data_IF_160476622767
#
_entry.id   IF_160476622767
#
_cell.length_a   1.000
_cell.length_b   1.000
_cell.length_c   1.000
_cell.angle_alpha   90.00
_cell.angle_beta   90.00
_cell.angle_gamma   90.00
#
_symmetry.space_group_name_H-M   'P 1'
#
loop_
_entity.id
_entity.type
_entity.pdbx_description
1 polymer ?
#
# COMPACT_ATOMS: atom_id res chain seq x y z
N UNK A 1 -11.65 -13.00 1.02
CA UNK A 1 -9.87 -13.29 1.77
C UNK A 1 -9.43 -12.42 0.58
N UNK A 2 -8.24 -11.64 1.43
CA UNK A 2 -7.56 -10.91 0.48
C UNK A 2 -6.01 -11.66 0.34
N UNK A 3 -5.22 -12.16 -1.05
CA UNK A 3 -4.43 -12.69 -0.99
C UNK A 3 -3.39 -11.66 -0.98
N UNK A 4 -3.44 -10.73 -1.67
CA UNK A 4 -2.19 -9.53 -1.27
C UNK A 4 -2.24 -8.40 -0.82
N UNK A 5 -1.23 -8.34 0.32
CA UNK A 5 -1.08 -7.48 1.12
C UNK A 5 0.04 -6.19 0.51
N UNK A 6 0.00 -5.02 0.49
CA UNK A 6 0.75 -4.24 0.15
C UNK A 6 0.78 -2.60 1.50
N UNK A 7 2.10 -3.35 1.83
CA UNK A 7 2.53 -2.44 2.95
C UNK A 7 2.93 -1.15 2.30
N UNK A 8 2.84 -0.15 3.26
CA UNK A 8 3.19 1.37 2.43
C UNK A 8 4.03 2.13 3.52
N UNK A 9 5.18 2.74 3.09
CA UNK A 9 5.64 3.75 4.46
C UNK A 9 5.65 5.17 3.22
N UNK A 10 4.82 5.73 4.00
CA UNK A 10 4.62 7.39 3.50
C UNK A 10 5.52 8.27 4.10
N UNK A 11 6.14 8.75 2.90
CA UNK A 11 6.67 10.09 3.43
C UNK A 11 6.02 11.47 2.69
N UNK A 12 6.69 13.22 3.31
CA UNK A 12 6.46 13.78 2.43
C UNK A 12 6.40 13.99 0.85
N UNK A 13 7.55 13.05 0.11
CA UNK A 13 7.45 13.26 -1.12
C UNK A 13 7.40 11.91 -2.16
N UNK A 14 7.21 10.93 -1.10
CA UNK A 14 7.68 9.57 -1.38
C UNK A 14 7.13 8.23 -0.95
N UNK A 15 6.49 7.36 -1.49
CA UNK A 15 5.86 5.75 -0.67
C UNK A 15 6.66 5.00 -1.15
N UNK A 16 7.03 4.32 -0.20
CA UNK A 16 7.61 3.10 -0.37
C UNK A 16 6.49 1.75 -0.55
N UNK A 17 6.24 1.08 -1.22
CA UNK A 17 5.26 0.16 -1.29
C UNK A 17 6.00 -1.25 -1.02
N UNK A 18 5.95 -1.93 -0.37
CA UNK A 18 5.82 -3.68 -0.56
C UNK A 18 4.69 -4.59 -0.92
N UNK A 19 4.82 -5.23 -1.96
CA UNK A 19 3.60 -6.06 -2.07
C UNK A 19 3.79 -7.44 -1.42
N UNK A 20 3.25 -8.23 -0.96
CA UNK A 20 3.04 -9.53 0.37
C UNK A 20 2.62 -10.41 -0.26
N UNK A 21 2.85 -11.72 -0.64
CA UNK A 21 1.67 -12.72 -1.07
C UNK A 21 2.22 -13.97 -0.15
N UNK A 22 1.39 -13.77 0.91
CA UNK A 22 1.40 -15.00 2.35
C UNK A 22 2.68 -14.04 3.05
N UNK A 23 3.78 -14.72 2.90
CA UNK A 23 4.89 -14.73 3.63
C UNK A 23 5.69 -14.03 2.80
N UNK A 24 5.68 -14.08 1.18
CA UNK A 24 6.78 -13.62 0.72
C UNK A 24 6.78 -12.31 0.12
N UNK A 25 8.14 -11.35 -0.11
CA UNK A 25 7.94 -9.91 -0.58
C UNK A 25 7.89 -10.65 -2.01
N UNK A 26 7.00 -10.26 -2.93
CA UNK A 26 6.91 -10.45 -4.15
C UNK A 26 7.79 -9.62 -5.38
N UNK A 27 7.25 -8.05 -4.38
CA UNK A 27 7.57 -6.90 -5.12
C UNK A 27 7.91 -5.46 -3.86
N UNK A 28 9.15 -4.78 -4.39
CA UNK A 28 9.00 -3.36 -3.85
C UNK A 28 9.27 -2.23 -4.84
N UNK A 29 8.97 -1.23 -4.36
CA UNK A 29 9.14 0.12 -5.15
C UNK A 29 8.43 1.30 -4.85
N UNK A 30 9.43 2.57 -5.13
CA UNK A 30 9.03 3.72 -4.40
C UNK A 30 8.42 4.31 -5.53
N UNK A 31 7.55 5.27 -4.91
CA UNK A 31 6.75 6.32 -6.00
C UNK A 31 6.56 7.35 -5.71
N UNK A 32 6.49 8.77 -6.23
CA UNK A 32 6.05 9.79 -5.64
C UNK A 32 4.68 10.14 -5.28
N UNK A 33 4.25 10.57 -4.26
CA UNK A 33 3.60 11.02 -2.87
C UNK A 33 2.37 11.88 -3.87
N UNK A 34 1.86 11.50 -4.78
CA UNK A 34 0.73 12.31 -5.51
C UNK A 34 0.07 11.23 -6.05
N UNK A 35 -1.61 11.68 -6.25
CA UNK A 35 -2.13 10.80 -6.82
C UNK A 35 -2.08 10.35 -8.35
N UNK A 36 -1.40 11.09 -9.47
CA UNK A 36 -0.95 10.86 -10.32
C UNK A 36 -0.58 9.63 -10.65
N UNK A 37 0.91 9.53 -9.37
CA UNK A 37 1.91 8.89 -9.73
C UNK A 37 1.11 7.22 -9.13
N UNK A 38 0.05 7.03 -8.24
CA UNK A 38 -0.66 6.60 -7.65
C UNK A 38 -1.13 5.66 -8.63
N UNK A 39 -2.28 6.80 -9.27
CA UNK A 39 -2.44 6.07 -10.36
C UNK A 39 -2.12 5.30 -11.39
N UNK A 40 -0.75 5.37 -11.71
CA UNK A 40 0.03 4.90 -12.53
C UNK A 40 0.28 3.27 -12.33
N UNK A 41 0.85 3.69 -10.76
CA UNK A 41 1.32 2.23 -10.38
C UNK A 41 0.25 1.54 -9.95
N UNK A 42 -0.73 1.69 -9.63
CA UNK A 42 -2.31 0.95 -9.49
C UNK A 42 -2.07 -0.16 -10.86
N UNK A 43 -2.35 0.75 -11.85
CA UNK A 43 -2.49 0.51 -12.98
C UNK A 43 -1.21 -0.58 -13.72
N UNK A 44 -0.06 -0.24 -13.13
CA UNK A 44 1.05 -1.41 -13.64
C UNK A 44 0.81 -3.07 -12.09
N UNK A 45 0.36 -2.22 -10.98
CA UNK A 45 -0.08 -3.14 -10.51
C UNK A 45 -1.20 -4.46 -10.81
N UNK A 46 -2.16 -4.03 -11.59
CA UNK A 46 -3.24 -4.38 -11.67
C UNK A 46 -2.78 -5.47 -13.00
N UNK A 47 -1.88 -4.84 -13.66
CA UNK A 47 -1.47 -5.59 -14.74
C UNK A 47 -0.36 -7.06 -14.95
N UNK A 48 0.36 -6.23 -13.59
CA UNK A 48 1.43 -7.31 -13.40
C UNK A 48 0.79 -8.44 -12.21
N UNK A 49 -0.22 -8.03 -11.88
CA UNK A 49 -0.64 -9.07 -10.56
C UNK A 49 -1.74 -10.24 -11.56
N UNK A 50 -2.45 -9.48 -12.38
CA UNK A 50 -3.93 -10.09 -12.56
C UNK A 50 -4.76 -10.42 -11.67
N UNK A 51 -5.08 -9.35 -11.02
CA UNK A 51 -5.69 -9.95 -9.76
C UNK A 51 -7.03 -8.75 -9.59
N UNK A 52 -7.77 -9.17 -8.91
CA UNK A 52 -9.06 -8.17 -8.34
C UNK A 52 -8.39 -7.39 -7.15
N UNK A 53 -9.15 -5.64 -7.39
CA UNK A 53 -8.65 -4.73 -6.80
C UNK A 53 -9.20 -5.59 -5.01
N UNK A 54 -10.27 -6.17 -4.98
CA UNK A 54 -10.89 -6.83 -3.77
C UNK A 54 -10.10 -8.34 -3.49
N UNK A 55 -9.15 -8.07 -4.04
CA UNK A 55 -7.85 -9.27 -3.30
C UNK A 55 -6.73 -8.81 -2.83
N UNK A 56 -6.95 -7.25 -2.41
CA UNK A 56 -5.05 -6.69 -2.57
C UNK A 56 -6.26 -5.46 -1.13
N UNK A 57 -5.29 -5.84 0.17
CA UNK A 57 -5.32 -4.72 1.00
C UNK A 57 -4.34 -3.96 1.10
N UNK A 58 -4.52 -2.63 1.10
CA UNK A 58 -3.39 -1.92 0.84
C UNK A 58 -4.04 -1.51 2.85
N UNK A 59 -2.06 -1.26 3.69
CA UNK A 59 -1.75 -1.40 4.96
C UNK A 59 -0.97 -0.10 4.28
N UNK A 60 -0.93 1.10 5.66
CA UNK A 60 -0.35 2.27 5.38
C UNK A 60 -0.30 3.16 7.09
N UNK A 61 0.45 3.03 7.36
CA UNK A 61 0.68 3.96 8.88
C UNK A 61 -0.14 5.41 9.26
N UNK A 62 -1.19 6.00 9.57
CA UNK A 62 -1.66 7.43 9.75
C UNK A 62 -0.04 8.41 9.73
N UNK A 63 -0.16 9.15 9.10
CA UNK A 63 1.18 9.74 9.07
C UNK A 63 0.52 11.72 9.07
N UNK A 64 -1.06 11.90 9.34
CA UNK A 64 -1.53 12.96 9.36
C UNK A 64 -1.72 13.35 7.55
N UNK A 65 -1.35 14.89 7.26
CA UNK A 65 -1.65 15.43 5.92
C UNK A 65 -1.27 14.12 4.50
N UNK A 66 0.16 13.78 5.05
CA UNK A 66 0.88 13.26 4.18
C UNK A 66 0.00 11.55 3.23
N UNK A 67 -0.81 11.58 4.04
CA UNK A 67 -1.70 10.03 3.42
C UNK A 67 -3.00 10.53 2.66
N UNK A 68 -2.84 11.75 2.29
CA UNK A 68 -4.58 12.03 1.29
C UNK A 68 -3.76 11.99 0.07
N UNK A 69 -2.67 11.78 -0.69
CA UNK A 69 -3.09 10.95 -2.01
C UNK A 69 -3.19 9.95 -2.06
N UNK A 70 -2.90 8.74 -1.10
CA UNK A 70 -2.95 7.19 -1.08
C UNK A 70 -4.45 7.52 -0.63
N UNK A 71 -4.93 8.14 -0.13
CA UNK A 71 -6.53 7.89 0.33
C UNK A 71 -7.13 8.21 -0.73
N UNK A 72 -7.21 9.40 -1.12
CA UNK A 72 -7.44 9.67 -2.69
C UNK A 72 -7.64 8.41 -3.69
N UNK A 73 -6.16 8.49 -4.04
CA UNK A 73 -5.96 7.19 -5.61
C UNK A 73 -6.84 6.03 -5.04
N UNK A 74 -7.26 5.50 -3.46
CA UNK A 74 -7.59 4.42 -3.34
C UNK A 74 -8.85 4.22 -3.02
N UNK A 75 -9.61 5.27 -3.18
CA UNK A 75 -11.02 5.76 -3.45
C UNK A 75 -11.09 5.88 -4.54
N UNK A 76 -10.55 6.38 -5.62
CA UNK A 76 -10.85 6.44 -7.07
C UNK A 76 -10.62 4.96 -7.86
N UNK A 77 -9.74 4.45 -6.92
CA UNK A 77 -9.13 2.55 -7.88
C UNK A 77 -10.50 1.69 -7.17
N UNK A 78 -11.14 2.22 -6.07
CA UNK A 78 -12.09 0.91 -5.24
C UNK A 78 -11.31 0.04 -4.86
N UNK A 79 -9.81 0.64 -4.01
CA UNK A 79 -8.85 -0.55 -3.06
C UNK A 79 -9.39 -0.22 -1.53
N UNK A 80 -8.78 -1.23 -0.92
CA UNK A 80 -9.01 -1.43 0.33
C UNK A 80 -8.11 -0.83 0.96
N UNK A 81 -8.03 0.03 1.92
CA UNK A 81 -7.04 1.14 2.46
C UNK A 81 -7.00 0.78 3.90
N UNK A 82 -6.30 0.36 4.44
CA UNK A 82 -6.11 0.15 6.05
C UNK A 82 -5.32 1.20 6.68
N UNK A 83 -5.59 2.14 7.18
CA UNK A 83 -4.73 2.90 7.90
C UNK A 83 -4.73 2.36 9.80
N UNK A 84 -3.09 2.52 10.35
CA UNK A 84 -3.21 2.32 11.30
C UNK A 84 -2.63 2.44 12.33
N UNK A 85 -2.36 2.66 13.43
CA UNK A 85 -0.88 3.19 14.27
C UNK A 85 0.61 2.55 14.17
N UNK A 86 1.61 3.39 14.20
CA UNK A 86 2.77 1.90 13.51
C UNK A 86 2.92 1.36 14.21
N UNK A 87 2.92 1.50 15.21
CA UNK A 87 3.23 0.53 16.63
C UNK A 87 2.24 -1.35 15.93
N UNK A 88 0.85 -1.02 15.65
CA UNK A 88 -0.24 -2.09 15.63
C UNK A 88 0.04 -2.25 14.11
N UNK A 89 0.52 -1.45 12.75
CA UNK A 89 0.95 -2.32 11.55
C UNK A 89 1.98 -3.26 11.92
N UNK A 90 3.09 -2.80 12.57
CA UNK A 90 4.15 -3.82 13.08
C UNK A 90 3.76 -4.90 13.68
N UNK A 91 2.92 -5.01 14.26
CA UNK A 91 2.64 -6.32 15.05
C UNK A 91 1.78 -6.87 14.18
N UNK A 92 0.63 -6.01 13.49
CA UNK A 92 -0.11 -7.21 12.54
C UNK A 92 0.43 -7.95 11.55
N UNK A 93 1.98 -7.27 11.06
CA UNK A 93 2.35 -8.03 9.86
C UNK A 93 3.48 -9.06 10.22
N UNK A 94 3.83 -8.82 11.54
CA UNK A 94 4.77 -9.45 12.35
C UNK A 94 6.26 -9.34 11.54
N UNK A 95 6.19 -7.78 11.49
CA UNK A 95 7.52 -7.17 10.84
C UNK A 95 8.04 -7.19 11.90
N UNK A 96 8.90 -7.55 12.71
CA UNK A 96 9.80 -6.70 13.80
C UNK A 96 11.09 -6.21 12.87
N UNK A 97 11.13 -4.48 13.15
CA UNK A 97 12.03 -4.15 13.11
C UNK A 97 12.84 -3.75 14.33
N UNK A 98 13.81 -4.34 14.52
CA UNK A 98 14.86 -4.28 15.38
C UNK A 98 15.62 -3.18 15.81
#
# INVERSE_FOLDING_TARGET
>A
MKKIIVGIDISKEKLNVCLLEGMNIVHEDEIENTVASLHKWFGRMKKSLKCCMDEVLLCAEFTGRYIYPLAVACHEEEAFLWMEDPSRIKNSFGLVRG
#
